data_IF_116898591478
#
_entry.id   IF_116898591478
#
_cell.length_a   1.000
_cell.length_b   1.000
_cell.length_c   1.000
_cell.angle_alpha   90.00
_cell.angle_beta   90.00
_cell.angle_gamma   90.00
#
_symmetry.space_group_name_H-M   'P 1'
#
loop_
_entity.id
_entity.type
_entity.pdbx_description
1 polymer ?
#
# COMPACT_ATOMS: atom_id res chain seq x y z
N UNK A 1 69.95 27.13 -10.09
CA UNK A 1 68.83 26.14 -10.65
C UNK A 1 67.67 26.46 -10.12
N UNK A 2 66.69 27.26 -11.19
CA UNK A 2 65.83 27.73 -11.59
C UNK A 2 64.40 26.55 -11.36
N UNK A 3 63.52 26.34 -10.34
CA UNK A 3 62.20 25.25 -10.75
C UNK A 3 61.12 26.61 -10.58
N UNK A 4 60.78 26.06 -11.39
CA UNK A 4 59.48 27.14 -12.18
C UNK A 4 58.17 26.57 -12.32
N UNK A 5 57.48 26.62 -11.06
CA UNK A 5 56.40 26.17 -10.58
C UNK A 5 55.35 26.82 -11.08
N UNK A 6 54.73 26.89 -12.58
CA UNK A 6 53.34 27.01 -13.61
C UNK A 6 52.12 26.63 -12.67
N UNK A 7 51.35 27.28 -11.59
CA UNK A 7 50.31 26.47 -11.62
C UNK A 7 49.68 27.49 -12.37
N UNK A 8 49.06 26.34 -13.24
CA UNK A 8 48.10 26.77 -14.15
C UNK A 8 46.48 27.10 -13.52
N UNK A 9 46.14 28.30 -14.03
CA UNK A 9 44.52 28.93 -13.68
C UNK A 9 44.00 27.80 -14.31
N UNK A 10 43.25 26.49 -13.90
CA UNK A 10 41.78 26.33 -15.21
C UNK A 10 40.80 27.46 -14.89
N UNK A 11 41.17 28.32 -15.94
CA UNK A 11 39.92 28.56 -16.99
C UNK A 11 39.23 28.12 -17.23
N UNK A 12 37.80 27.90 -15.90
CA UNK A 12 36.61 27.31 -16.99
C UNK A 12 36.13 28.17 -18.06
N UNK A 13 36.12 27.24 -19.40
CA UNK A 13 35.51 27.74 -20.50
C UNK A 13 34.14 27.70 -20.45
N UNK A 14 33.64 28.44 -19.92
CA UNK A 14 31.97 29.25 -19.85
C UNK A 14 31.48 28.82 -20.98
N UNK A 15 31.19 27.93 -21.70
CA UNK A 15 30.08 27.85 -23.19
C UNK A 15 29.12 28.60 -22.83
N UNK A 16 29.02 29.87 -23.83
CA UNK A 16 28.04 30.66 -23.60
C UNK A 16 27.24 30.04 -24.49
N UNK A 17 26.30 29.25 -23.67
CA UNK A 17 24.85 28.54 -23.90
C UNK A 17 23.70 29.94 -23.90
N UNK A 18 22.91 29.30 -25.47
CA UNK A 18 22.03 30.51 -25.23
C UNK A 18 20.59 30.15 -24.81
N UNK A 19 19.89 31.04 -24.25
CA UNK A 19 19.16 30.83 -23.01
C UNK A 19 17.68 30.21 -23.61
N UNK A 20 17.36 29.13 -23.58
CA UNK A 20 16.05 28.55 -23.17
C UNK A 20 15.18 28.64 -22.15
N UNK A 21 14.25 29.92 -22.89
CA UNK A 21 12.85 29.77 -21.72
C UNK A 21 12.23 29.42 -21.45
N UNK A 22 11.90 29.37 -20.16
CA UNK A 22 11.20 28.27 -18.86
C UNK A 22 9.77 28.82 -19.71
N UNK A 23 8.67 28.43 -19.43
CA UNK A 23 7.34 28.21 -19.41
C UNK A 23 6.64 27.95 -18.37
N UNK A 24 7.04 26.87 -17.46
CA UNK A 24 6.12 26.55 -16.28
C UNK A 24 7.45 25.30 -15.70
N UNK A 25 7.15 25.61 -14.24
CA UNK A 25 6.85 26.44 -13.29
C UNK A 25 7.33 27.73 -13.44
N UNK A 26 6.54 28.86 -12.86
CA UNK A 26 7.10 30.25 -12.47
C UNK A 26 7.83 30.02 -11.92
N UNK A 27 9.06 30.69 -12.22
CA UNK A 27 10.56 30.84 -11.45
C UNK A 27 10.00 31.07 -9.87
N UNK A 28 10.05 30.37 -8.78
CA UNK A 28 9.69 30.33 -7.55
C UNK A 28 8.33 29.98 -6.70
N UNK A 29 7.76 29.46 -7.99
CA UNK A 29 6.26 29.19 -7.69
C UNK A 29 6.54 28.04 -6.66
N UNK A 30 5.07 27.87 -5.85
CA UNK A 30 4.48 26.77 -5.14
C UNK A 30 3.52 26.16 -6.09
N UNK A 31 4.03 24.76 -6.18
CA UNK A 31 3.12 23.87 -6.88
C UNK A 31 2.47 22.87 -5.72
N UNK A 32 1.22 22.38 -6.15
CA UNK A 32 0.66 21.53 -5.24
C UNK A 32 1.04 19.60 -5.82
N UNK A 33 1.18 18.87 -4.96
CA UNK A 33 1.47 18.00 -4.98
C UNK A 33 0.21 17.21 -4.90
N UNK A 34 -1.06 17.44 -4.48
CA UNK A 34 -2.85 16.71 -3.92
C UNK A 34 -3.34 17.48 -5.03
N UNK A 35 -4.04 16.17 -6.17
CA UNK A 35 -5.03 17.45 -6.66
C UNK A 35 -5.83 18.44 -5.57
N UNK A 36 -6.54 18.78 -6.94
CA UNK A 36 -7.85 20.04 -6.03
C UNK A 36 -9.06 18.99 -5.32
N UNK A 37 -9.41 18.06 -5.74
CA UNK A 37 -10.19 16.66 -4.94
C UNK A 37 -9.83 16.78 -3.98
N UNK A 38 -8.70 15.97 -3.70
CA UNK A 38 -7.48 15.31 -2.72
C UNK A 38 -7.46 16.58 -1.68
N UNK A 39 -7.11 17.91 -1.92
CA UNK A 39 -6.74 18.53 -1.41
C UNK A 39 -7.83 18.99 -0.04
N UNK A 40 -9.03 19.43 -0.91
CA UNK A 40 -10.26 19.53 -0.44
C UNK A 40 -10.83 18.89 0.32
N UNK A 41 -11.00 17.22 0.10
CA UNK A 41 -10.69 16.43 1.08
C UNK A 41 -10.06 16.32 2.17
N UNK A 42 -8.67 16.27 2.13
CA UNK A 42 -7.46 16.50 3.24
C UNK A 42 -7.82 17.76 4.66
N UNK A 43 -8.51 18.69 3.78
CA UNK A 43 -8.11 19.57 5.00
C UNK A 43 -10.02 19.94 5.45
N UNK A 44 -10.64 19.35 5.35
CA UNK A 44 -11.86 19.36 5.95
C UNK A 44 -12.11 18.82 7.71
N UNK A 45 -12.44 19.43 8.55
CA UNK A 45 -12.87 18.72 9.97
C UNK A 45 -13.03 16.97 9.60
N UNK A 46 -12.60 16.73 10.61
CA UNK A 46 -12.40 15.52 11.09
C UNK A 46 -14.32 14.91 11.38
N UNK A 47 -15.03 15.55 11.79
CA UNK A 47 -16.43 15.33 12.08
C UNK A 47 -17.03 14.93 10.24
N UNK A 48 -16.87 16.12 9.65
CA UNK A 48 -17.48 16.28 8.21
C UNK A 48 -16.82 15.27 7.47
N UNK A 49 -15.52 15.02 7.22
CA UNK A 49 -14.71 13.53 6.92
C UNK A 49 -15.36 12.29 7.17
N UNK A 50 -15.77 12.38 8.51
CA UNK A 50 -15.92 11.27 9.17
C UNK A 50 -17.37 11.27 8.57
N UNK A 51 -18.33 11.90 8.20
CA UNK A 51 -19.68 11.84 7.95
C UNK A 51 -19.74 11.27 6.05
N UNK A 52 -19.01 12.21 5.41
CA UNK A 52 -18.87 11.81 4.01
C UNK A 52 -17.99 10.40 3.97
N UNK A 53 -17.42 9.83 4.70
CA UNK A 53 -17.05 8.87 4.68
C UNK A 53 -17.85 8.10 4.83
N UNK A 54 -18.91 7.26 5.51
CA UNK A 54 -19.93 6.99 5.82
C UNK A 54 -21.03 6.84 4.48
N UNK A 55 -20.84 7.52 3.85
CA UNK A 55 -21.95 7.72 2.68
C UNK A 55 -21.32 6.27 1.69
N UNK A 56 -21.93 5.44 1.26
CA UNK A 56 -21.46 4.33 0.38
C UNK A 56 -21.62 4.67 -1.28
N UNK A 57 -22.45 6.12 -1.13
CA UNK A 57 -22.11 6.66 -2.66
C UNK A 57 -20.92 7.19 -3.16
N UNK A 58 -20.58 7.91 -2.18
CA UNK A 58 -18.76 8.69 -2.07
C UNK A 58 -17.99 7.57 -1.86
N UNK A 59 -18.24 6.65 -0.99
CA UNK A 59 -17.31 5.68 -1.19
C UNK A 59 -16.51 4.45 -2.30
N UNK A 60 -17.73 4.46 -3.27
CA UNK A 60 -18.13 3.37 -4.30
C UNK A 60 -17.39 4.30 -5.37
N UNK A 61 -17.30 5.75 -5.19
CA UNK A 61 -16.39 6.49 -6.29
C UNK A 61 -15.55 6.96 -6.20
N UNK A 62 -14.41 6.18 -5.05
CA UNK A 62 -13.26 6.37 -5.01
C UNK A 62 -13.56 7.92 -4.63
N UNK A 63 -14.32 7.87 -3.36
CA UNK A 63 -14.36 9.55 -2.79
C UNK A 63 -14.39 10.22 -3.53
N UNK A 64 -15.21 10.25 -4.73
CA UNK A 64 -15.40 11.34 -5.84
C UNK A 64 -14.44 11.56 -6.37
N UNK A 65 -12.70 11.59 -6.19
CA UNK A 65 -12.09 11.49 -7.13
C UNK A 65 -11.84 11.84 -8.67
N UNK A 66 -11.48 13.17 -9.60
CA UNK A 66 -11.63 12.55 -10.75
C UNK A 66 -10.68 11.93 -11.54
N UNK A 67 -10.64 11.38 -12.76
CA UNK A 67 -9.48 10.38 -13.32
C UNK A 67 -8.87 11.90 -14.08
N UNK A 68 -7.61 12.32 -13.90
CA UNK A 68 -6.75 13.34 -14.86
C UNK A 68 -6.18 12.19 -15.97
N UNK A 69 -6.31 13.08 -17.20
CA UNK A 69 -5.55 13.06 -18.24
C UNK A 69 -4.56 13.42 -19.15
N UNK A 70 -3.17 13.46 -18.68
CA UNK A 70 -2.23 14.27 -18.73
C UNK A 70 -1.81 14.32 -20.92
N UNK A 71 -1.44 15.36 -21.36
CA UNK A 71 -1.02 15.61 -22.72
C UNK A 71 -0.59 14.06 -23.62
N UNK A 72 -0.90 13.73 -24.48
CA UNK A 72 -0.03 12.81 -25.13
C UNK A 72 -0.62 11.52 -24.75
N UNK A 73 -1.24 11.00 -22.99
CA UNK A 73 -1.38 9.80 -22.55
C UNK A 73 -2.68 9.10 -23.25
N UNK A 74 -2.32 7.65 -23.25
CA UNK A 74 -2.83 6.67 -24.17
C UNK A 74 -4.42 6.50 -23.09
N UNK A 75 -4.35 6.54 -22.09
CA UNK A 75 -4.81 6.27 -20.62
C UNK A 75 -4.94 7.09 -19.33
N UNK A 76 -6.17 7.53 -18.92
CA UNK A 76 -5.89 8.34 -17.64
C UNK A 76 -5.26 8.24 -16.77
N UNK A 77 -4.55 8.66 -15.54
CA UNK A 77 -4.08 8.46 -14.84
C UNK A 77 -4.98 7.92 -13.46
N UNK A 78 -4.08 7.22 -12.74
CA UNK A 78 -5.50 6.55 -11.10
C UNK A 78 -5.42 7.81 -10.63
N UNK A 79 -6.89 7.93 -10.18
CA UNK A 79 -7.14 9.25 -9.51
C UNK A 79 -6.79 9.48 -7.95
N UNK A 80 -6.04 8.19 -7.36
CA UNK A 80 -5.48 8.53 -6.24
C UNK A 80 -3.76 8.79 -6.21
N UNK A 81 -3.45 9.08 -7.47
CA UNK A 81 -1.94 9.36 -7.30
C UNK A 81 -1.67 10.66 -7.55
N UNK A 82 -0.63 11.14 -7.11
CA UNK A 82 -0.17 12.52 -6.66
C UNK A 82 -0.70 13.06 -8.09
N UNK A 83 -0.70 14.49 -7.92
CA UNK A 83 -0.82 15.46 -8.72
C UNK A 83 0.50 15.71 -9.58
N UNK A 84 0.44 15.66 -10.56
CA UNK A 84 2.12 15.55 -11.36
C UNK A 84 2.47 17.66 -11.80
N UNK A 85 3.55 17.28 -11.35
CA UNK A 85 4.29 18.84 -11.47
C UNK A 85 4.69 18.27 -13.33
N UNK A 86 4.70 19.79 -14.03
CA UNK A 86 5.15 19.91 -15.24
C UNK A 86 6.17 20.72 -15.16
N UNK A 87 6.94 20.51 -16.06
CA UNK A 87 8.03 21.51 -16.00
C UNK A 87 7.67 21.55 -17.81
N UNK A 88 8.14 22.61 -18.55
CA UNK A 88 7.43 23.68 -19.60
C UNK A 88 8.64 24.47 -20.03
N UNK A 89 9.29 23.92 -21.14
CA UNK A 89 10.46 25.35 -22.05
C UNK A 89 9.70 25.73 -23.47
N UNK A 90 10.14 26.95 -23.95
CA UNK A 90 10.32 26.38 -25.45
C UNK A 90 11.06 25.64 -26.07
N UNK A 91 10.77 24.82 -26.68
CA UNK A 91 11.34 23.61 -27.13
C UNK A 91 11.32 24.39 -29.15
N UNK A 92 12.44 23.63 -29.74
CA UNK A 92 12.97 23.24 -30.45
C UNK A 92 11.94 22.38 -31.60
N UNK A 93 11.81 22.02 -32.58
CA UNK A 93 11.40 21.03 -33.22
C UNK A 93 12.69 20.41 -33.70
N UNK A 94 12.75 19.04 -33.27
CA UNK A 94 13.40 17.97 -33.24
C UNK A 94 15.13 17.64 -32.43
N UNK A 95 14.83 18.79 -31.73
CA UNK A 95 15.75 18.50 -30.39
C UNK A 95 15.68 17.67 -29.37
N UNK A 96 16.69 16.78 -29.13
CA UNK A 96 16.52 16.43 -27.61
C UNK A 96 16.99 17.12 -26.54
N UNK A 97 16.21 17.26 -25.29
CA UNK A 97 16.38 17.84 -24.07
C UNK A 97 17.34 16.71 -23.27
N UNK A 98 18.10 17.47 -22.34
CA UNK A 98 18.44 16.50 -21.03
C UNK A 98 17.90 17.62 -20.11
N UNK A 99 16.96 16.79 -18.86
CA UNK A 99 16.03 17.99 -18.58
C UNK A 99 16.75 16.80 -16.60
N UNK A 100 17.10 17.92 -16.05
CA UNK A 100 17.77 17.91 -14.49
C UNK A 100 17.04 18.49 -13.46
N UNK A 101 16.75 17.72 -12.47
CA UNK A 101 16.07 18.27 -11.19
C UNK A 101 16.57 17.72 -9.92
N UNK A 102 17.19 18.50 -9.39
CA UNK A 102 17.78 19.03 -7.71
C UNK A 102 17.17 19.41 -6.46
N UNK A 103 17.09 18.47 -5.34
CA UNK A 103 16.32 18.83 -4.16
C UNK A 103 17.67 20.17 -3.43
N UNK A 104 17.28 21.08 -3.09
CA UNK A 104 18.41 22.52 -2.91
C UNK A 104 18.94 22.08 -2.01
N UNK A 105 17.76 21.47 -0.78
CA UNK A 105 18.06 20.97 0.44
C UNK A 105 19.07 20.16 0.31
N UNK A 106 18.77 18.79 0.01
CA UNK A 106 19.69 18.03 0.13
C UNK A 106 20.37 17.59 -0.81
N UNK A 107 20.41 18.57 -2.30
CA UNK A 107 21.52 18.29 -2.75
C UNK A 107 21.37 16.81 -3.70
N UNK A 108 20.37 16.74 -3.81
CA UNK A 108 20.01 15.30 -4.41
C UNK A 108 19.61 15.33 -5.56
N UNK A 109 19.75 14.60 -6.36
CA UNK A 109 19.28 14.22 -8.13
C UNK A 109 18.09 13.74 -7.73
N UNK A 110 17.11 14.26 -8.51
CA UNK A 110 15.69 13.47 -8.22
C UNK A 110 15.05 13.19 -9.76
N UNK A 111 16.04 13.91 -10.58
CA UNK A 111 15.17 13.83 -12.25
C UNK A 111 16.73 13.71 -12.68
N UNK A 112 17.06 13.10 -13.82
CA UNK A 112 18.59 13.30 -14.87
C UNK A 112 17.68 12.99 -16.36
N UNK A 113 16.94 13.01 -16.93
CA UNK A 113 16.25 12.82 -17.96
C UNK A 113 16.30 13.03 -19.23
N UNK A 114 16.27 12.49 -20.40
CA UNK A 114 16.34 12.53 -21.85
C UNK A 114 14.83 12.42 -22.56
N UNK A 115 14.56 14.14 -22.84
CA UNK A 115 13.02 13.71 -23.62
C UNK A 115 12.77 14.25 -24.93
N UNK A 116 12.18 14.05 -25.45
CA UNK A 116 11.99 15.07 -26.90
C UNK A 116 10.48 16.01 -26.47
N UNK A 117 10.72 16.88 -26.99
CA UNK A 117 9.41 18.34 -26.99
C UNK A 117 9.68 19.06 -25.90
N UNK A 118 8.73 20.51 -25.26
CA UNK A 118 8.92 21.73 -24.30
C UNK A 118 8.15 21.13 -23.35
N UNK A 119 8.31 20.32 -22.32
CA UNK A 119 7.77 19.26 -21.48
C UNK A 119 7.96 18.11 -20.95
N UNK A 120 7.98 18.11 -19.65
CA UNK A 120 8.33 16.88 -18.95
C UNK A 120 7.70 16.77 -17.85
N UNK A 121 6.50 15.69 -17.51
CA UNK A 121 5.98 15.52 -16.32
C UNK A 121 6.57 14.69 -15.03
N UNK A 122 6.75 14.94 -13.98
CA UNK A 122 7.14 14.71 -12.50
C UNK A 122 6.39 14.35 -11.59
N UNK A 123 6.83 13.29 -10.68
CA UNK A 123 6.07 12.38 -9.96
C UNK A 123 6.76 11.96 -8.48
N UNK A 124 6.64 12.00 -7.38
CA UNK A 124 7.17 11.88 -6.24
C UNK A 124 8.00 12.45 -5.78
N UNK A 125 8.13 13.94 -5.96
CA UNK A 125 8.49 15.21 -4.83
C UNK A 125 8.26 15.21 -3.75
N UNK A 126 8.85 15.57 -2.90
CA UNK A 126 8.91 16.15 -1.17
C UNK A 126 8.05 16.75 -1.11
N UNK A 127 7.19 17.17 -0.45
CA UNK A 127 5.69 18.07 0.19
C UNK A 127 7.39 19.55 1.34
N UNK A 128 6.54 20.30 0.77
CA UNK A 128 7.16 21.38 1.48
C UNK A 128 9.00 21.49 1.73
N UNK A 129 9.72 21.18 0.10
CA UNK A 129 10.85 21.10 -0.36
C UNK A 129 10.86 22.05 -1.73
N UNK A 130 12.19 22.14 -1.83
CA UNK A 130 12.56 23.43 -2.54
C UNK A 130 13.76 22.47 -4.00
N UNK A 131 13.20 23.32 -5.24
CA UNK A 131 14.06 22.51 -6.33
C UNK A 131 14.45 23.64 -7.57
N UNK A 132 15.54 23.35 -7.64
CA UNK A 132 16.52 23.45 -8.91
C UNK A 132 16.07 22.56 -10.17
N UNK A 133 16.16 23.40 -11.14
CA UNK A 133 16.19 22.20 -12.18
C UNK A 133 16.53 23.00 -13.49
N UNK A 134 17.21 22.10 -14.38
CA UNK A 134 17.67 22.40 -15.96
C UNK A 134 17.46 22.32 -16.97
N UNK A 135 17.51 22.77 -18.16
CA UNK A 135 16.64 21.68 -19.29
C UNK A 135 18.25 22.09 -20.39
N UNK A 136 18.94 21.72 -21.05
CA UNK A 136 19.68 21.26 -22.11
C UNK A 136 19.52 20.76 -22.82
N UNK A 137 19.77 21.56 -24.27
CA UNK A 137 19.75 20.91 -25.87
C UNK A 137 19.94 22.11 -26.78
N UNK A 138 20.35 21.65 -27.93
CA UNK A 138 21.25 22.03 -29.29
C UNK A 138 21.97 23.11 -28.64
N UNK A 139 23.01 22.93 -27.38
CA UNK A 139 24.11 23.97 -27.03
C UNK A 139 23.35 24.95 -26.50
N UNK A 140 22.04 25.07 -26.01
CA UNK A 140 21.25 25.86 -25.29
C UNK A 140 20.84 25.58 -23.67
N UNK A 141 20.98 26.56 -22.79
CA UNK A 141 20.33 25.87 -21.70
C UNK A 141 19.42 26.89 -20.89
N UNK A 142 18.61 26.19 -20.00
CA UNK A 142 17.71 26.90 -19.29
C UNK A 142 17.12 26.40 -17.88
N UNK A 143 17.49 27.48 -17.14
CA UNK A 143 17.25 27.12 -15.54
C UNK A 143 16.02 27.36 -15.15
N UNK A 144 15.33 26.85 -13.89
CA UNK A 144 13.86 26.95 -13.11
C UNK A 144 14.03 26.24 -11.82
N UNK A 145 12.91 27.26 -10.71
CA UNK A 145 13.10 26.74 -9.97
C UNK A 145 11.84 26.72 -9.26
N UNK A 146 11.39 25.84 -8.41
CA UNK A 146 10.20 25.95 -7.92
C UNK A 146 10.30 25.41 -6.34
N UNK A 147 9.17 25.30 -5.53
CA UNK A 147 8.96 24.77 -4.17
C UNK A 147 7.66 24.21 -4.37
N UNK A 148 7.69 23.25 -3.26
CA UNK A 148 6.11 22.34 -3.58
C UNK A 148 5.83 22.58 -1.64
N UNK A 149 3.97 22.39 -2.14
CA UNK A 149 3.32 23.03 -0.82
C UNK A 149 3.13 22.49 0.17
N UNK A 150 3.20 22.61 1.61
CA UNK A 150 3.38 21.71 2.81
C UNK A 150 1.91 21.04 2.99
N UNK A 151 1.12 20.77 1.83
CA UNK A 151 -0.15 19.96 2.62
C UNK A 151 0.33 18.49 2.16
N UNK A 152 0.35 17.53 3.90
CA UNK A 152 0.02 16.18 3.88
C UNK A 152 -1.18 15.50 3.77
N UNK A 153 -1.22 14.04 3.11
CA UNK A 153 -0.03 13.28 2.92
C UNK A 153 0.73 13.52 1.44
N UNK A 154 2.05 13.21 1.59
CA UNK A 154 2.83 13.05 0.61
C UNK A 154 2.01 11.84 -0.46
N UNK A 155 1.83 11.61 -1.79
CA UNK A 155 0.53 10.55 -2.51
C UNK A 155 2.29 10.18 -3.09
N UNK A 156 2.22 8.83 -3.42
CA UNK A 156 3.36 8.44 -3.95
C UNK A 156 2.62 7.45 -5.36
N UNK A 157 3.31 7.97 -6.49
CA UNK A 157 2.71 7.05 -7.95
C UNK A 157 4.12 5.96 -7.63
N UNK A 158 3.46 5.15 -6.85
CA UNK A 158 3.97 3.31 -7.13
C UNK A 158 3.18 2.70 -8.41
N UNK A 159 3.86 2.42 -10.16
CA UNK A 159 3.33 1.84 -10.64
C UNK A 159 3.24 0.14 -10.37
N UNK A 160 2.02 0.10 -10.55
CA UNK A 160 1.04 -1.40 -10.41
C UNK A 160 0.78 -1.25 -8.84
N UNK A 161 1.00 -0.92 -7.79
CA UNK A 161 1.06 -1.21 -5.91
C UNK A 161 0.19 0.69 -6.12
N UNK A 162 -1.01 -0.11 -5.83
CA UNK A 162 -2.47 1.14 -5.10
C UNK A 162 -2.05 1.42 -3.22
N UNK A 163 -2.69 2.73 -2.94
CA UNK A 163 -2.63 3.08 -1.67
C UNK A 163 -1.08 3.48 -1.04
N UNK A 164 0.01 3.54 -1.80
CA UNK A 164 1.01 4.15 -1.54
C UNK A 164 1.23 5.75 -1.00
N UNK A 165 1.95 6.04 -0.03
CA UNK A 165 2.22 7.37 0.94
C UNK A 165 3.59 7.15 1.27
N UNK A 166 3.70 8.33 1.63
CA UNK A 166 4.90 8.80 2.86
C UNK A 166 4.43 8.59 3.71
N UNK A 167 5.09 8.19 5.04
CA UNK A 167 4.87 8.08 6.26
C UNK A 167 5.23 9.28 6.70
N UNK A 168 6.11 9.73 6.48
CA UNK A 168 6.47 11.10 6.53
C UNK A 168 6.19 12.51 6.23
N UNK A 169 6.87 13.66 6.56
CA UNK A 169 6.06 15.08 5.89
C UNK A 169 5.22 15.11 6.90
N UNK A 170 4.73 15.04 7.80
CA UNK A 170 3.57 15.60 9.01
C UNK A 170 4.22 16.18 9.98
N UNK A 171 3.76 17.35 10.58
CA UNK A 171 4.13 17.63 11.99
C UNK A 171 3.50 17.30 12.83
N UNK A 172 4.16 16.64 14.12
CA UNK A 172 3.69 16.40 15.42
C UNK A 172 3.76 17.60 15.97
N UNK A 173 2.76 17.02 17.18
CA UNK A 173 2.19 17.92 18.59
C UNK A 173 3.09 18.54 18.71
N UNK A 174 4.55 18.40 18.97
CA UNK A 174 5.76 19.25 19.47
C UNK A 174 6.52 19.65 18.22
N UNK A 175 6.01 19.85 17.42
CA UNK A 175 6.48 21.14 16.30
C UNK A 175 7.43 20.55 15.46
N UNK A 176 8.09 18.67 15.64
CA UNK A 176 8.89 18.57 14.47
C UNK A 176 8.16 18.12 13.72
N UNK A 177 8.74 18.28 12.47
CA UNK A 177 7.98 17.48 10.74
C UNK A 177 8.87 15.94 10.81
N UNK A 178 8.62 14.76 10.61
CA UNK A 178 8.48 13.71 10.17
C UNK A 178 9.53 13.43 8.94
N UNK A 179 10.53 13.23 9.04
CA UNK A 179 11.78 12.86 7.07
C UNK A 179 10.58 11.84 6.70
N UNK A 180 10.97 12.54 5.38
CA UNK A 180 10.27 12.00 3.94
C UNK A 180 11.08 10.88 4.11
N UNK A 181 10.64 10.10 3.14
CA UNK A 181 11.18 8.52 2.26
C UNK A 181 11.87 7.99 3.11
N UNK A 182 11.89 8.06 4.58
CA UNK A 182 12.19 6.99 5.33
C UNK A 182 11.14 5.71 5.85
N UNK A 183 10.13 5.79 5.77
CA UNK A 183 9.14 4.79 5.53
C UNK A 183 7.95 5.46 4.60
N UNK A 184 7.66 4.16 4.02
CA UNK A 184 6.93 3.93 2.37
C UNK A 184 5.42 3.06 3.18
N UNK A 185 4.45 3.52 2.67
CA UNK A 185 3.26 2.44 3.16
C UNK A 185 2.34 2.16 1.56
N UNK A 186 2.09 0.85 1.66
CA UNK A 186 1.94 0.76 0.35
C UNK A 186 0.72 -1.04 0.41
N UNK A 187 0.28 -1.01 -0.48
CA UNK A 187 -0.78 -2.13 -0.70
C UNK A 187 0.78 -3.18 -1.14
N UNK A 188 0.40 -4.70 -1.52
CA UNK A 188 1.39 -5.34 -1.41
C UNK A 188 2.08 -5.34 -3.28
N UNK A 189 3.54 -5.94 -2.93
CA UNK A 189 4.10 -5.48 -4.18
C UNK A 189 4.20 -6.77 -4.95
N UNK A 190 3.43 -7.55 -4.86
CA UNK A 190 2.79 -8.80 -5.57
C UNK A 190 1.44 -9.28 -5.21
N UNK A 191 0.30 -9.68 -5.89
CA UNK A 191 -0.89 -10.43 -5.79
C UNK A 191 -0.65 -11.59 -4.42
N UNK A 192 -1.67 -11.74 -4.73
CA UNK A 192 -1.43 -13.25 -3.12
C UNK A 192 -1.26 -14.31 -3.71
N UNK A 193 -1.14 -15.12 -3.38
CA UNK A 193 -0.43 -16.79 -3.65
C UNK A 193 -2.03 -17.33 -3.83
N UNK A 194 -2.20 -18.43 -4.88
CA UNK A 194 -3.71 -18.44 -5.24
C UNK A 194 -3.34 -20.20 -5.79
N UNK A 195 -4.52 -20.84 -5.73
CA UNK A 195 -4.04 -22.24 -6.18
C UNK A 195 -4.43 -22.80 -7.45
N UNK A 196 -3.63 -23.01 -8.14
CA UNK A 196 -3.68 -23.90 -9.19
C UNK A 196 -4.26 -25.27 -9.48
N UNK A 197 -5.42 -25.36 -10.47
CA UNK A 197 -6.11 -26.72 -11.10
C UNK A 197 -5.93 -27.00 -11.83
N UNK A 198 -5.79 -28.63 -11.79
CA UNK A 198 -5.72 -29.24 -13.56
C UNK A 198 -6.55 -29.03 -14.06
N UNK A 199 -6.39 -29.07 -15.78
CA UNK A 199 -7.47 -29.09 -17.19
C UNK A 199 -7.67 -30.20 -17.02
N UNK A 200 -9.15 -29.88 -17.92
CA UNK A 200 -10.11 -30.96 -18.07
C UNK A 200 -8.82 -32.00 -19.12
N UNK A 201 -8.08 -31.93 -19.74
CA UNK A 201 -6.41 -32.54 -20.88
C UNK A 201 -5.65 -32.80 -19.78
N UNK A 202 -5.41 -32.52 -18.89
CA UNK A 202 -4.27 -33.04 -17.87
C UNK A 202 -4.91 -34.28 -17.00
N UNK A 203 -6.81 -33.70 -16.73
CA UNK A 203 -7.35 -35.03 -16.06
C UNK A 203 -7.40 -35.87 -16.95
N UNK A 204 -7.86 -35.69 -18.02
CA UNK A 204 -7.76 -37.24 -18.94
C UNK A 204 -6.33 -37.42 -19.59
N UNK A 205 -5.45 -36.79 -19.63
CA UNK A 205 -3.76 -37.67 -19.93
C UNK A 205 -3.95 -38.52 -18.52
N UNK A 206 -4.41 -38.24 -17.02
CA UNK A 206 -4.01 -38.63 -15.78
C UNK A 206 -5.09 -40.05 -15.57
N UNK A 207 -5.89 -40.16 -16.70
CA UNK A 207 -7.46 -41.08 -16.87
C UNK A 207 -8.07 -40.89 -15.32
N UNK A 208 -8.36 -39.36 -15.11
CA UNK A 208 -9.13 -39.29 -13.63
C UNK A 208 -9.94 -38.98 -13.98
N UNK A 209 -10.33 -37.99 -15.17
CA UNK A 209 -11.34 -37.38 -15.57
C UNK A 209 -12.69 -37.82 -15.52
N UNK A 210 -13.06 -39.27 -15.89
CA UNK A 210 -13.95 -39.61 -15.63
C UNK A 210 -14.54 -40.13 -14.19
N UNK A 211 -13.67 -40.74 -13.56
CA UNK A 211 -13.70 -40.87 -11.66
C UNK A 211 -13.99 -39.91 -11.40
N UNK A 212 -13.37 -38.53 -11.55
CA UNK A 212 -13.97 -36.89 -11.25
C UNK A 212 -15.61 -36.77 -11.34
N UNK A 213 -16.16 -37.15 -12.37
CA UNK A 213 -17.33 -36.41 -13.05
C UNK A 213 -18.29 -36.98 -12.25
N UNK A 214 -18.13 -38.50 -12.03
CA UNK A 214 -18.80 -39.34 -11.67
C UNK A 214 -18.96 -38.93 -10.13
N UNK A 215 -17.69 -38.60 -9.48
CA UNK A 215 -17.91 -38.18 -8.00
C UNK A 215 -18.64 -36.98 -8.02
N UNK A 216 -18.47 -35.63 -9.08
CA UNK A 216 -19.46 -34.73 -9.08
C UNK A 216 -20.61 -34.86 -9.17
N UNK A 217 -21.41 -35.82 -10.06
CA UNK A 217 -22.64 -36.19 -10.55
C UNK A 217 -23.28 -36.87 -9.07
N UNK A 218 -22.45 -37.75 -8.48
CA UNK A 218 -22.73 -38.38 -7.23
C UNK A 218 -23.20 -37.23 -5.98
N UNK A 219 -22.14 -36.22 -6.54
CA UNK A 219 -22.30 -35.12 -5.38
C UNK A 219 -23.27 -33.91 -5.39
N UNK A 220 -24.06 -34.28 -6.66
CA UNK A 220 -25.27 -33.55 -7.41
C UNK A 220 -26.43 -34.24 -6.57
N UNK A 221 -26.44 -35.63 -7.03
CA UNK A 221 -27.32 -36.39 -6.77
C UNK A 221 -27.90 -36.31 -5.06
N UNK A 222 -26.96 -36.16 -4.29
CA UNK A 222 -26.58 -36.17 -2.63
C UNK A 222 -27.41 -34.89 -2.42
N UNK A 223 -26.96 -33.83 -3.16
CA UNK A 223 -27.39 -32.62 -2.80
C UNK A 223 -29.02 -32.16 -2.95
N UNK A 224 -29.49 -33.21 -4.14
CA UNK A 224 -30.73 -33.31 -4.64
C UNK A 224 -31.46 -33.97 -3.57
N UNK A 225 -30.87 -34.98 -3.20
CA UNK A 225 -31.66 -35.80 -1.81
C UNK A 225 -31.85 -35.56 -0.77
N UNK A 226 -31.33 -34.52 0.06
CA UNK A 226 -30.72 -33.49 1.00
C UNK A 226 -32.17 -32.35 1.12
N UNK A 227 -32.21 -31.55 -0.06
CA UNK A 227 -33.45 -30.67 -0.43
C UNK A 227 -34.43 -31.39 -0.68
N UNK A 228 -34.48 -32.61 -1.21
CA UNK A 228 -35.66 -33.01 -0.83
C UNK A 228 -36.14 -33.35 0.41
N UNK A 229 -35.26 -33.95 1.17
CA UNK A 229 -35.64 -34.26 3.03
C UNK A 229 -35.90 -33.32 3.87
N UNK A 230 -35.49 -31.92 3.36
CA UNK A 230 -35.69 -30.57 3.55
C UNK A 230 -37.24 -30.06 3.97
N UNK A 231 -37.66 -30.51 2.32
CA UNK A 231 -38.99 -30.17 2.15
C UNK A 231 -40.07 -31.03 2.98
N UNK A 232 -39.24 -32.60 3.02
CA UNK A 232 -40.39 -33.41 3.71
C UNK A 232 -39.34 -34.01 5.00
N UNK A 233 -39.16 -33.80 5.81
CA UNK A 233 -38.45 -34.44 6.31
C UNK A 233 -39.02 -36.02 7.31
N UNK A 234 -39.95 -36.34 6.84
CA UNK A 234 -40.63 -37.93 7.34
C UNK A 234 -40.38 -38.79 6.09
N UNK A 235 -39.26 -38.37 5.07
CA UNK A 235 -38.88 -39.21 3.61
C UNK A 235 -37.54 -39.43 4.05
N UNK A 236 -36.71 -38.80 4.98
CA UNK A 236 -35.41 -39.22 5.73
C UNK A 236 -35.63 -40.74 6.47
N UNK A 237 -34.40 -41.29 5.10
CA UNK A 237 -33.79 -42.56 5.44
C UNK A 237 -32.98 -42.70 7.17
N UNK A 238 -33.50 -43.31 7.90
CA UNK A 238 -33.27 -43.64 9.09
C UNK A 238 -31.81 -44.16 9.13
N UNK A 239 -31.72 -45.03 8.40
CA UNK A 239 -30.18 -45.96 8.65
C UNK A 239 -29.00 -45.23 7.72
N UNK A 240 -29.16 -44.09 6.93
CA UNK A 240 -28.31 -43.62 6.77
C UNK A 240 -27.14 -43.54 7.65
N UNK A 241 -26.08 -43.61 7.14
CA UNK A 241 -24.66 -43.66 7.54
C UNK A 241 -24.47 -42.08 8.79
N UNK A 242 -24.48 -40.90 7.91
CA UNK A 242 -23.95 -39.94 8.25
C UNK A 242 -25.18 -39.09 9.31
N UNK A 243 -26.27 -39.79 8.99
CA UNK A 243 -27.08 -39.74 10.11
C UNK A 243 -26.98 -39.93 11.45
N UNK A 244 -26.97 -41.42 11.30
CA UNK A 244 -26.28 -42.19 12.55
C UNK A 244 -25.35 -41.41 13.31
N UNK A 245 -24.39 -41.11 12.42
CA UNK A 245 -23.13 -40.70 12.74
C UNK A 245 -23.02 -39.26 13.80
N UNK A 246 -24.02 -38.49 13.11
CA UNK A 246 -24.02 -36.93 13.25
C UNK A 246 -25.29 -37.33 14.73
N UNK A 247 -26.70 -37.92 14.88
CA UNK A 247 -27.07 -38.14 16.18
C UNK A 247 -26.76 -39.07 17.23
N UNK A 248 -25.52 -39.51 17.07
CA UNK A 248 -24.27 -40.12 18.15
C UNK A 248 -24.07 -39.02 18.92
N UNK A 249 -23.51 -37.95 17.94
CA UNK A 249 -22.69 -36.65 18.30
C UNK A 249 -23.48 -35.59 19.10
N UNK A 250 -25.06 -35.61 18.70
CA UNK A 250 -25.70 -34.55 18.97
C UNK A 250 -27.31 -35.04 19.12
N UNK A 251 -27.17 -35.44 20.00
CA UNK A 251 -28.10 -36.44 20.58
C UNK A 251 -30.16 -35.73 20.58
N UNK A 252 -30.00 -34.36 21.12
CA UNK A 252 -31.09 -33.74 21.47
C UNK A 252 -30.65 -32.48 19.76
N UNK A 253 -30.55 -32.71 18.84
CA UNK A 253 -30.28 -31.60 17.75
C UNK A 253 -31.71 -31.75 17.03
N UNK A 254 -32.39 -31.01 16.17
CA UNK A 254 -33.25 -31.31 15.34
C UNK A 254 -32.94 -31.71 13.98
N UNK A 255 -33.58 -32.55 13.23
CA UNK A 255 -33.03 -33.04 12.31
C UNK A 255 -32.84 -32.08 10.94
N UNK A 256 -33.86 -31.02 11.14
CA UNK A 256 -33.56 -29.16 10.58
C UNK A 256 -32.36 -28.50 10.49
N UNK A 257 -31.21 -29.17 11.59
CA UNK A 257 -29.89 -28.20 12.06
C UNK A 257 -29.38 -29.56 11.55
N UNK A 258 -29.39 -30.45 11.11
CA UNK A 258 -28.57 -31.68 10.29
C UNK A 258 -28.57 -31.47 8.79
N UNK A 259 -29.92 -31.38 8.46
CA UNK A 259 -29.71 -30.93 7.13
C UNK A 259 -29.38 -29.27 6.61
N UNK A 260 -29.52 -28.78 6.99
CA UNK A 260 -29.40 -27.23 6.83
C UNK A 260 -28.09 -27.32 6.89
N UNK A 261 -27.19 -27.67 7.40
CA UNK A 261 -25.70 -28.19 7.84
C UNK A 261 -25.20 -28.49 6.53
N UNK A 262 -25.19 -30.35 6.31
CA UNK A 262 -25.41 -30.80 5.13
C UNK A 262 -25.73 -30.41 3.78
N UNK A 263 -26.59 -29.88 3.36
CA UNK A 263 -27.24 -29.00 2.31
C UNK A 263 -26.15 -27.95 2.22
N UNK A 264 -25.78 -26.95 3.22
CA UNK A 264 -24.58 -25.78 2.84
C UNK A 264 -23.72 -26.54 2.47
N UNK A 265 -22.71 -27.84 3.05
CA UNK A 265 -21.67 -28.51 2.66
C UNK A 265 -22.21 -29.27 1.87
N UNK A 266 -22.62 -29.34 1.07
CA UNK A 266 -22.86 -30.12 -0.22
C UNK A 266 -22.93 -29.20 -1.73
N UNK A 267 -23.90 -28.08 -1.66
CA UNK A 267 -24.16 -27.17 -2.01
C UNK A 267 -22.72 -26.08 -2.48
N UNK A 268 -21.96 -26.04 -1.21
CA UNK A 268 -20.84 -25.61 -1.75
C UNK A 268 -20.03 -26.09 -2.73
N UNK A 269 -20.25 -27.57 -2.58
CA UNK A 269 -18.89 -28.41 -3.21
C UNK A 269 -19.79 -28.43 -4.59
N UNK A 270 -21.10 -28.03 -5.15
CA UNK A 270 -21.30 -28.43 -6.26
C UNK A 270 -21.04 -26.95 -7.07
N UNK A 271 -21.25 -25.80 -6.19
CA UNK A 271 -21.46 -24.67 -6.74
C UNK A 271 -19.98 -23.78 -7.26
N UNK A 272 -19.15 -24.52 -6.51
CA UNK A 272 -17.68 -24.44 -7.03
C UNK A 272 -17.80 -24.39 -8.54
N UNK A 273 -18.68 -25.29 -9.53
CA UNK A 273 -18.87 -25.19 -10.86
C UNK A 273 -18.76 -26.51 -11.56
N UNK A 274 -19.75 -27.03 -12.04
CA UNK A 274 -19.37 -28.47 -12.98
C UNK A 274 -18.28 -28.95 -13.59
N UNK A 275 -17.21 -28.27 -13.76
CA UNK A 275 -16.22 -28.98 -14.11
C UNK A 275 -15.23 -29.39 -12.67
N UNK A 276 -14.29 -30.42 -12.49
CA UNK A 276 -13.62 -30.96 -12.19
C UNK A 276 -12.31 -30.02 -11.50
N UNK A 277 -12.70 -29.31 -10.90
CA UNK A 277 -11.43 -28.44 -9.77
C UNK A 277 -10.99 -29.02 -9.35
N UNK A 278 -10.00 -29.80 -9.71
CA UNK A 278 -9.00 -30.81 -8.59
C UNK A 278 -7.60 -29.83 -8.42
N UNK A 279 -7.37 -29.09 -7.48
CA UNK A 279 -6.17 -28.48 -6.66
C UNK A 279 -4.91 -29.07 -7.42
N UNK A 280 -4.51 -28.70 -8.15
CA UNK A 280 -3.16 -29.15 -8.82
C UNK A 280 -2.11 -28.66 -7.54
N UNK A 281 -1.84 -27.21 -7.12
CA UNK A 281 -0.82 -27.16 -6.12
C UNK A 281 -1.04 -25.67 -5.99
N UNK A 282 -0.06 -24.41 -5.35
CA UNK A 282 -0.31 -23.16 -4.77
C UNK A 282 0.86 -22.48 -5.55
N UNK A 283 0.58 -21.60 -5.79
CA UNK A 283 1.97 -20.50 -6.77
C UNK A 283 1.95 -19.24 -6.01
N UNK A 284 2.66 -18.45 -6.05
CA UNK A 284 3.34 -17.26 -5.50
C UNK A 284 2.22 -16.68 -6.20
N UNK A 285 1.89 -15.47 -5.97
CA UNK A 285 0.94 -14.61 -6.01
C UNK A 285 2.07 -13.58 -7.65
N UNK A 286 1.86 -13.08 -8.56
CA UNK A 286 2.45 -12.42 -9.80
C UNK A 286 3.00 -11.12 -9.18
N UNK A 287 4.14 -10.72 -9.26
CA UNK A 287 4.88 -9.25 -8.59
C UNK A 287 4.05 -8.62 -9.59
N UNK A 288 3.74 -7.08 -8.90
CA UNK A 288 2.97 -5.80 -9.19
C UNK A 288 4.17 -4.91 -9.89
N UNK A 289 5.89 -5.30 -9.21
CA UNK A 289 7.06 -4.66 -9.53
C UNK A 289 8.30 -4.95 -10.36
N UNK A 290 7.75 -5.79 -10.94
CA UNK A 290 8.24 -6.52 -12.13
C UNK A 290 9.13 -5.44 -12.92
N UNK A 291 10.35 -5.44 -13.06
CA UNK A 291 11.40 -5.10 -14.36
C UNK A 291 11.42 -3.40 -14.19
N UNK A 292 10.93 -2.44 -15.36
CA UNK A 292 11.18 -1.44 -14.71
C UNK A 292 10.70 -0.70 -14.06
N UNK A 293 9.78 -1.44 -13.48
CA UNK A 293 8.78 -0.87 -12.31
C UNK A 293 9.43 -0.95 -10.91
N UNK A 294 9.92 -2.05 -10.48
CA UNK A 294 10.55 -2.14 -9.53
C UNK A 294 11.91 -1.50 -9.57
N UNK A 295 12.81 -1.11 -10.59
CA UNK A 295 14.20 -0.51 -10.63
C UNK A 295 13.14 0.95 -10.58
N UNK A 296 12.27 1.36 -11.07
CA UNK A 296 12.23 2.81 -10.95
C UNK A 296 11.94 3.21 -9.67
N UNK A 297 11.36 2.06 -8.75
CA UNK A 297 11.01 2.39 -7.37
C UNK A 297 12.04 2.47 -6.31
N UNK A 298 13.16 1.52 -6.70
CA UNK A 298 14.17 1.31 -5.88
C UNK A 298 15.49 2.34 -6.48
N UNK A 299 15.13 3.03 -7.42
CA UNK A 299 15.88 4.20 -8.06
C UNK A 299 15.79 5.88 -7.63
N UNK A 300 14.39 5.83 -6.83
CA UNK A 300 13.65 6.44 -6.46
C UNK A 300 13.32 6.32 -4.80
N UNK A 301 13.42 6.01 -4.42
CA UNK A 301 13.51 5.84 -3.11
C UNK A 301 14.52 4.78 -2.26
N UNK A 302 15.43 3.92 -2.68
CA UNK A 302 16.56 3.15 -2.29
C UNK A 302 15.58 2.47 -1.25
N UNK A 303 14.70 1.88 -1.28
CA UNK A 303 14.02 0.72 -0.71
C UNK A 303 14.84 -0.33 0.01
N UNK A 304 15.05 -0.19 1.23
CA UNK A 304 16.44 -1.69 1.38
C UNK A 304 15.05 -2.54 2.57
N UNK A 305 14.50 -2.15 2.79
CA UNK A 305 13.56 -3.51 3.26
C UNK A 305 12.14 -3.60 3.38
N UNK A 306 11.27 -4.23 3.38
CA UNK A 306 10.14 -4.98 2.61
C UNK A 306 9.40 -5.45 3.83
N UNK A 307 8.78 -5.18 4.67
CA UNK A 307 7.87 -5.33 5.59
C UNK A 307 6.22 -6.11 5.08
N UNK A 308 6.71 -7.55 4.92
CA UNK A 308 5.17 -7.66 4.80
C UNK A 308 4.14 -8.50 5.81
N UNK A 309 2.84 -8.15 6.38
CA UNK A 309 2.19 -8.32 7.15
C UNK A 309 1.29 -9.47 6.40
N UNK A 310 1.44 -10.26 5.55
CA UNK A 310 0.70 -11.16 4.88
C UNK A 310 0.68 -12.29 6.01
N UNK A 311 -0.39 -13.24 5.75
CA UNK A 311 0.19 -14.98 6.17
C UNK A 311 0.89 -15.41 5.29
N UNK A 312 1.12 -16.76 5.61
CA UNK A 312 2.21 -17.57 4.64
C UNK A 312 1.23 -18.27 3.75
N UNK A 313 0.19 -18.50 3.72
CA UNK A 313 -1.05 -18.60 3.17
C UNK A 313 -0.96 -17.56 1.56
N UNK A 314 -0.71 -16.10 2.17
CA UNK A 314 -1.35 -15.32 1.00
C UNK A 314 0.23 -14.91 0.35
N UNK A 315 1.42 -15.37 1.18
CA UNK A 315 2.71 -15.32 0.45
C UNK A 315 3.37 -17.12 0.00
N UNK A 316 2.73 -17.69 -0.22
CA UNK A 316 3.39 -19.22 -0.48
C UNK A 316 4.18 -19.31 -1.30
N UNK A 317 4.90 -19.72 -1.40
CA UNK A 317 6.04 -19.93 -2.05
C UNK A 317 7.01 -18.44 -2.54
N UNK A 318 6.43 -17.83 -1.66
CA UNK A 318 7.75 -16.51 -1.46
C UNK A 318 9.08 -16.64 -0.78
N UNK A 319 10.12 -16.36 -1.28
CA UNK A 319 11.54 -16.26 -0.57
C UNK A 319 12.15 -14.99 -0.60
N UNK A 320 11.61 -14.27 -1.06
CA UNK A 320 11.79 -12.48 -0.78
C UNK A 320 11.64 -12.14 -1.29
N UNK A 321 12.07 -10.32 -1.14
CA UNK A 321 10.73 -9.41 -1.86
C UNK A 321 10.84 -9.49 -3.31
N UNK A 322 9.52 -8.99 -3.76
CA UNK A 322 9.22 -8.61 -5.41
C UNK A 322 10.23 -7.40 -5.87
N UNK A 323 11.00 -6.52 -4.68
CA UNK A 323 11.92 -5.61 -5.53
C UNK A 323 13.27 -6.46 -5.60
N UNK A 324 13.60 -7.38 -4.98
CA UNK A 324 14.74 -8.39 -5.57
C UNK A 324 15.48 -8.54 -4.42
N UNK A 325 16.86 -9.04 -4.79
CA UNK A 325 17.86 -9.70 -3.40
C UNK A 325 18.31 -8.23 -2.79
N UNK A 326 18.55 -6.92 -2.98
CA UNK A 326 18.57 -6.10 -2.35
C UNK A 326 17.96 -5.32 -1.52
N UNK A 327 17.08 -5.75 -1.51
CA UNK A 327 16.33 -5.72 -0.25
C UNK A 327 15.64 -6.73 0.64
N UNK A 328 15.71 -6.57 1.74
CA UNK A 328 15.80 -7.66 3.04
C UNK A 328 14.00 -7.38 3.17
N UNK A 329 13.34 -8.89 3.03
CA UNK A 329 12.28 -9.23 3.15
C UNK A 329 11.96 -9.62 4.82
N UNK A 330 11.54 -9.32 5.60
CA UNK A 330 10.47 -9.26 7.05
C UNK A 330 9.28 -9.66 6.64
N UNK A 331 8.67 -10.89 6.58
CA UNK A 331 7.48 -11.71 6.99
C UNK A 331 6.97 -11.93 8.14
N UNK A 332 6.44 -11.28 8.41
CA UNK A 332 6.08 -11.09 10.01
C UNK A 332 4.42 -10.47 10.07
N UNK A 333 3.75 -11.98 9.41
CA UNK A 333 2.15 -11.91 9.38
C UNK A 333 1.95 -11.47 10.87
N UNK A 334 0.47 -10.49 10.65
CA UNK A 334 -0.10 -10.07 11.19
C UNK A 334 -1.44 -10.04 11.62
N UNK A 335 -2.19 -9.65 12.71
CA UNK A 335 -3.96 -9.04 12.47
C UNK A 335 -4.27 -7.61 12.53
N UNK A 336 -5.46 -7.35 12.36
CA UNK A 336 -5.95 -6.05 12.18
C UNK A 336 -6.87 -5.48 13.19
N UNK A 337 -7.15 -4.63 13.52
CA UNK A 337 -7.98 -4.16 14.28
C UNK A 337 -7.98 -4.22 15.32
N UNK A 338 -9.13 -4.72 16.12
CA UNK A 338 -9.25 -5.68 17.49
C UNK A 338 -8.06 -7.30 17.51
N UNK A 339 -7.72 -7.74 16.27
CA UNK A 339 -7.11 -8.73 16.89
C UNK A 339 -5.62 -8.57 16.68
N UNK A 340 -5.36 -7.27 16.76
CA UNK A 340 -3.69 -6.98 17.32
C UNK A 340 -3.34 -6.76 18.90
N UNK A 341 -4.53 -7.24 19.25
CA UNK A 341 -4.50 -7.05 21.08
C UNK A 341 -4.29 -8.59 21.39
N UNK A 342 -4.61 -9.35 20.61
CA UNK A 342 -4.34 -10.89 21.05
C UNK A 342 -2.74 -11.23 20.91
N UNK A 343 -2.48 -12.19 21.80
CA UNK A 343 -1.23 -12.73 21.51
C UNK A 343 -0.26 -13.06 19.89
N UNK A 344 -1.25 -13.50 19.07
CA UNK A 344 -0.53 -13.45 17.75
C UNK A 344 -0.05 -12.58 16.98
N UNK A 345 -1.04 -11.43 17.27
CA UNK A 345 -0.99 -9.58 16.68
C UNK A 345 0.31 -9.50 17.62
N UNK A 346 0.38 -9.10 19.04
CA UNK A 346 1.10 -8.54 20.20
C UNK A 346 2.72 -9.19 19.36
N UNK A 347 2.50 -10.41 19.09
CA UNK A 347 4.27 -11.09 18.70
C UNK A 347 4.60 -10.17 17.40
N UNK A 348 3.80 -10.21 16.42
CA UNK A 348 3.85 -9.86 15.16
C UNK A 348 3.96 -8.04 15.39
N UNK A 349 3.66 -7.28 16.14
CA UNK A 349 4.08 -6.20 16.35
C UNK A 349 5.39 -6.19 17.17
N UNK A 350 5.72 -6.81 18.17
CA UNK A 350 7.01 -6.69 18.89
C UNK A 350 7.89 -6.97 17.61
N UNK A 351 7.74 -7.73 16.74
CA UNK A 351 8.75 -8.26 15.66
C UNK A 351 8.55 -6.94 14.66
N UNK A 352 7.89 -6.71 14.10
CA UNK A 352 7.37 -5.24 13.37
C UNK A 352 8.14 -3.88 13.85
N UNK A 353 8.62 -3.83 15.29
CA UNK A 353 8.36 -2.32 15.82
C UNK A 353 10.33 -2.63 16.01
N UNK A 354 10.82 -4.18 15.84
CA UNK A 354 12.01 -4.08 16.00
C UNK A 354 12.56 -3.68 14.83
N UNK A 355 12.26 -4.07 13.80
CA UNK A 355 12.78 -3.51 12.36
C UNK A 355 12.96 -2.01 12.14
N UNK A 356 11.54 -1.25 12.75
CA UNK A 356 11.68 0.35 12.73
C UNK A 356 12.65 0.91 13.62
N UNK A 357 13.08 0.02 14.89
CA UNK A 357 14.76 0.65 15.50
C UNK A 357 15.71 0.66 15.16
N UNK A 358 15.96 -0.13 14.45
CA UNK A 358 17.67 -0.17 12.98
C UNK A 358 17.36 0.23 12.13
N UNK A 359 18.36 1.76 12.04
CA UNK A 359 18.79 2.73 11.03
C UNK A 359 18.91 2.02 9.66
N UNK A 360 19.78 0.73 9.58
CA UNK A 360 20.12 0.12 8.53
C UNK A 360 18.93 -0.37 7.70
N UNK A 361 17.81 -0.41 8.08
CA UNK A 361 16.67 -1.40 7.24
C UNK A 361 15.99 -0.06 6.65
N UNK A 362 16.24 1.39 6.79
CA UNK A 362 15.63 2.37 6.35
C UNK A 362 16.23 2.85 5.20
N UNK A 363 15.50 3.23 3.44
CA UNK A 363 14.45 3.20 3.74
C UNK A 363 13.69 1.51 3.92
N UNK A 364 12.26 2.08 4.40
CA UNK A 364 11.24 0.78 4.53
C UNK A 364 9.68 1.08 3.77
N UNK A 365 9.86 -0.24 3.08
CA UNK A 365 8.44 0.05 2.57
C UNK A 365 7.83 -1.36 3.46
N UNK A 366 6.33 -0.88 4.18
CA UNK A 366 5.90 -1.56 4.78
C UNK A 366 4.13 -2.14 4.11
N UNK A 367 3.90 -3.35 4.31
CA UNK A 367 2.45 -3.53 3.57
C UNK A 367 1.93 -4.71 3.90
N UNK A 368 0.40 -4.99 3.58
CA UNK A 368 -0.03 -6.09 3.64
C UNK A 368 -0.92 -6.34 2.26
N UNK A 369 -2.11 -6.91 1.72
CA UNK A 369 -2.65 -7.24 0.62
C UNK A 369 -3.15 -5.65 -0.06
N UNK A 370 -3.33 -5.05 0.80
CA UNK A 370 -4.42 -3.53 0.30
C UNK A 370 -3.77 -2.61 0.78
N UNK A 371 -2.69 -2.91 1.55
CA UNK A 371 -2.19 -1.56 2.84
C UNK A 371 -3.02 -0.97 3.53
N UNK A 372 -4.10 -1.77 3.61
CA UNK A 372 -5.20 -0.83 4.65
C UNK A 372 -5.09 -1.34 5.75
N UNK A 373 -5.71 -2.74 6.58
CA UNK A 373 -5.74 -2.84 8.02
C UNK A 373 -4.68 -3.43 8.70
N UNK A 374 -3.88 -4.47 8.35
CA UNK A 374 -3.13 -4.52 9.10
C UNK A 374 -1.77 -3.49 8.82
N UNK A 375 -1.72 -2.69 7.66
CA UNK A 375 -0.61 -1.39 7.61
C UNK A 375 -1.32 -0.35 8.38
N UNK A 376 -2.48 -0.47 7.77
CA UNK A 376 -3.15 0.93 8.86
C UNK A 376 -2.83 0.76 10.21
N UNK A 377 -3.35 -0.44 11.13
CA UNK A 377 -3.02 -0.77 12.45
C UNK A 377 -1.34 -0.15 12.74
N UNK A 378 -0.25 -0.72 11.81
CA UNK A 378 1.09 0.01 12.19
C UNK A 378 1.31 1.34 12.37
N UNK A 379 0.46 1.47 11.02
CA UNK A 379 0.83 3.07 10.53
C UNK A 379 0.02 4.17 12.00
N UNK A 380 -0.66 3.66 12.37
CA UNK A 380 -1.57 4.10 13.58
C UNK A 380 -0.66 4.37 14.43
N UNK A 381 0.17 3.03 15.26
CA UNK A 381 0.91 3.04 16.38
C UNK A 381 2.02 3.69 15.66
N UNK A 382 2.67 3.71 14.48
CA UNK A 382 4.02 4.73 14.67
C UNK A 382 3.55 6.24 14.56
N UNK A 383 2.47 6.58 13.62
CA UNK A 383 2.03 7.88 14.12
C UNK A 383 1.64 8.43 15.44
N UNK A 384 1.09 7.79 16.21
CA UNK A 384 0.92 8.05 17.90
C UNK A 384 2.42 8.24 18.51
N UNK A 385 3.42 7.26 18.04
CA UNK A 385 4.87 7.18 18.49
C UNK A 385 5.55 8.45 18.05
N UNK A 386 5.29 9.01 17.09
CA UNK A 386 5.66 9.92 16.65
C UNK A 386 5.25 11.62 16.97
N UNK A 387 4.03 11.50 17.91
CA UNK A 387 3.17 12.39 18.31
C UNK A 387 2.37 13.12 16.89
N UNK A 388 2.17 12.22 15.98
CA UNK A 388 0.81 12.92 15.29
C UNK A 388 -0.22 13.02 15.99
N UNK A 389 -0.65 14.27 15.71
CA UNK A 389 -2.44 14.53 16.38
C UNK A 389 -3.71 13.67 15.93
N UNK A 390 -4.51 13.23 16.98
CA UNK A 390 -5.29 11.82 16.24
C UNK A 390 -6.12 12.36 15.06
N UNK A 391 -6.37 13.85 14.79
CA UNK A 391 -6.95 13.84 13.27
C UNK A 391 -6.09 13.31 11.69
N UNK A 392 -4.94 13.45 12.21
CA UNK A 392 -3.97 12.96 11.40
C UNK A 392 -3.72 11.57 10.95
N UNK A 393 -4.00 10.93 12.45
CA UNK A 393 -3.85 9.74 12.19
C UNK A 393 -5.27 8.68 11.75
N UNK A 394 -5.95 9.57 12.24
CA UNK A 394 -7.56 9.61 11.85
C UNK A 394 -7.26 9.39 9.99
N UNK A 395 -7.00 10.79 9.41
CA UNK A 395 -6.89 11.37 8.22
C UNK A 395 -6.25 10.25 7.43
N UNK A 396 -4.84 9.30 8.08
CA UNK A 396 -3.69 8.73 7.35
C UNK A 396 -4.76 7.39 7.24
N UNK A 397 -5.58 6.89 8.04
CA UNK A 397 -6.44 5.69 7.91
C UNK A 397 -7.62 6.15 6.48
N UNK A 398 -7.74 7.24 6.62
CA UNK A 398 -8.89 7.43 5.68
C UNK A 398 -8.69 7.89 3.87
N UNK A 399 -7.56 8.04 4.13
CA UNK A 399 -6.75 8.02 2.52
C UNK A 399 -6.73 7.04 2.28
N UNK A 400 -6.97 6.11 2.76
CA UNK A 400 -7.17 4.41 2.04
C UNK A 400 -8.25 4.55 0.81
N UNK A 401 -9.19 5.00 1.52
CA UNK A 401 -10.23 5.38 0.53
C UNK A 401 -9.78 6.03 -0.78
N UNK A 402 -9.28 6.64 -1.00
CA UNK A 402 -8.69 7.10 -2.50
C UNK A 402 -8.61 6.61 -3.07
N UNK A 403 -8.37 4.75 -2.64
CA UNK A 403 -8.52 3.76 -4.01
C UNK A 403 -9.62 2.73 -3.67
N UNK A 404 -9.76 2.65 -1.87
CA UNK A 404 -10.53 1.67 -2.17
C UNK A 404 -11.99 2.00 -2.30
N UNK A 405 -12.35 0.73 -3.19
CA UNK A 405 -14.22 1.16 -3.38
C UNK A 405 -15.01 0.14 -2.68
N UNK A 406 -14.42 -0.44 -1.83
CA UNK A 406 -15.89 -1.25 -0.65
C UNK A 406 -16.16 -0.51 0.38
N UNK A 407 -17.10 -0.53 -0.02
CA UNK A 407 -18.58 -0.22 0.94
C UNK A 407 -18.32 -0.11 2.26
N UNK A 408 -17.73 -0.81 2.82
CA UNK A 408 -17.65 -1.95 4.49
C UNK A 408 -16.40 -1.28 4.58
N UNK A 409 -15.45 -0.61 3.81
CA UNK A 409 -14.84 -0.18 4.64
C UNK A 409 -14.83 1.12 5.40
N UNK A 410 -15.17 1.05 6.49
CA UNK A 410 -15.78 1.99 7.14
C UNK A 410 -15.66 2.63 8.72
N UNK A 411 -15.62 3.45 9.31
CA UNK A 411 -14.97 3.88 10.67
C UNK A 411 -15.87 2.64 11.64
N UNK A 412 -17.16 2.60 11.65
CA UNK A 412 -17.50 1.96 13.25
C UNK A 412 -17.55 0.17 12.89
N UNK A 413 -17.39 -0.21 11.52
CA UNK A 413 -16.71 -1.69 11.27
C UNK A 413 -15.46 -1.89 11.56
N UNK A 414 -14.43 -1.07 11.27
CA UNK A 414 -12.90 -1.18 11.07
C UNK A 414 -12.28 -0.30 12.59
N UNK A 415 -12.22 0.68 12.09
CA UNK A 415 -10.93 1.76 12.92
C UNK A 415 -11.15 1.70 13.82
N UNK A 416 -12.83 2.43 14.72
CA UNK A 416 -13.08 1.88 15.72
C UNK A 416 -12.94 1.10 16.97
N UNK A 417 -12.89 -0.33 16.28
CA UNK A 417 -12.47 -0.97 16.88
C UNK A 417 -11.09 -1.22 16.94
N UNK A 418 -9.84 -0.45 16.19
CA UNK A 418 -8.99 -0.26 16.51
C UNK A 418 -8.39 0.50 17.50
N UNK A 419 -9.06 2.00 17.63
CA UNK A 419 -9.35 2.75 18.46
C UNK A 419 -9.71 2.31 19.64
N UNK A 420 -10.45 1.66 20.20
CA UNK A 420 -11.09 0.67 21.32
C UNK A 420 -10.44 0.22 21.38
N UNK A 421 -9.70 -0.57 21.07
CA UNK A 421 -8.30 -1.50 21.68
C UNK A 421 -8.06 -1.13 22.73
N UNK A 422 -7.06 0.23 22.06
CA UNK A 422 -5.76 1.19 22.43
C UNK A 422 -6.54 2.04 23.84
N UNK A 423 -7.98 2.25 23.50
CA UNK A 423 -8.61 2.80 24.79
C UNK A 423 -8.90 2.61 26.47
N UNK A 424 -9.63 1.30 26.17
CA UNK A 424 -9.86 0.65 26.44
C UNK A 424 -8.95 -0.57 27.50
N UNK A 425 -8.44 -0.88 26.56
CA UNK A 425 -6.93 -1.52 27.96
C UNK A 425 -5.98 -0.71 28.11
N UNK A 426 -5.80 0.47 27.66
CA UNK A 426 -4.44 1.55 28.01
C UNK A 426 -4.63 2.66 28.11
N UNK A 427 -5.62 2.94 29.13
CA UNK A 427 -6.53 3.89 29.28
C UNK A 427 -5.74 5.39 29.67
N UNK A 428 -5.54 6.49 29.34
CA UNK A 428 -5.09 7.65 29.02
C UNK A 428 -5.60 8.70 28.85
N UNK A 429 -5.33 10.17 28.94
CA UNK A 429 -5.80 11.05 28.33
C UNK A 429 -5.65 11.83 26.63
N UNK A 430 -5.10 10.95 26.55
CA UNK A 430 -4.56 11.07 25.16
C UNK A 430 -4.55 9.91 24.47
N UNK A 431 -5.00 9.36 22.84
CA UNK A 431 -4.54 8.53 21.92
C UNK A 431 -3.38 8.16 21.89
N UNK A 432 -2.55 8.64 22.02
CA UNK A 432 -0.70 8.80 21.78
C UNK A 432 -0.12 7.98 23.08
N UNK A 433 -0.33 8.71 24.45
CA UNK A 433 -0.38 8.16 25.61
C UNK A 433 -0.94 6.44 25.70
N UNK A 434 -2.04 6.15 24.94
CA UNK A 434 -2.62 4.75 25.00
C UNK A 434 -1.79 4.05 24.35
N UNK A 435 -1.32 4.36 22.94
CA UNK A 435 -0.03 3.70 22.71
C UNK A 435 0.75 3.45 23.19
N UNK A 436 1.70 4.57 23.71
CA UNK A 436 3.00 4.74 24.67
C UNK A 436 2.55 3.40 25.14
N UNK A 437 1.38 3.38 26.21
CA UNK A 437 0.95 2.43 27.43
C UNK A 437 1.22 0.61 26.64
N UNK A 438 0.62 1.22 25.29
CA UNK A 438 0.76 -0.42 24.65
C UNK A 438 2.46 -1.01 24.02
N UNK A 439 2.93 0.07 23.38
CA UNK A 439 4.06 -0.65 23.57
C UNK A 439 5.40 -0.84 24.35
N UNK A 440 4.71 -0.37 25.54
CA UNK A 440 6.11 -0.62 26.86
C UNK A 440 5.49 -1.77 27.46
N UNK A 441 4.14 -2.72 27.10
CA UNK A 441 3.61 -3.20 27.33
C UNK A 441 3.72 -4.85 26.30
N UNK A 442 4.66 -4.27 25.15
CA UNK A 442 5.42 -5.14 24.56
C UNK A 442 6.21 -5.83 24.63
N UNK A 443 7.05 -4.64 25.66
CA UNK A 443 8.43 -4.81 26.09
C UNK A 443 9.38 -3.85 25.97
N UNK A 444 8.97 -3.09 25.09
CA UNK A 444 9.61 -1.53 24.59
C UNK A 444 9.53 -0.25 25.51
N UNK A 445 11.09 0.42 25.71
CA UNK A 445 11.41 1.20 26.67
C UNK A 445 11.32 3.03 26.21
N UNK A 446 11.19 2.97 26.58
CA UNK A 446 10.85 4.99 26.58
C UNK A 446 12.61 5.52 25.87
N UNK A 447 13.47 4.58 25.62
CA UNK A 447 14.79 4.79 24.94
C UNK A 447 14.38 4.65 23.64
N UNK A 448 13.71 3.15 23.84
CA UNK A 448 13.28 2.85 22.30
C UNK A 448 12.41 3.79 21.16
N UNK A 449 11.51 4.20 21.98
CA UNK A 449 10.23 5.16 21.69
C UNK A 449 11.21 6.24 21.15
N UNK A 450 12.19 6.89 22.17
CA UNK A 450 13.06 8.41 21.55
C UNK A 450 13.94 7.83 20.31
N UNK A 451 14.75 6.56 20.28
CA UNK A 451 15.55 6.46 19.24
C UNK A 451 14.56 6.65 17.93
N UNK A 452 13.31 5.58 17.85
CA UNK A 452 12.56 5.34 16.80
C UNK A 452 12.07 7.11 16.32
N UNK A 453 11.43 7.85 17.49
CA UNK A 453 11.39 9.65 17.01
C UNK A 453 12.78 10.30 16.77
N UNK A 454 13.98 9.68 16.86
CA UNK A 454 15.53 10.52 16.10
C UNK A 454 15.75 10.18 14.94
N UNK A 455 15.40 8.66 15.08
CA UNK A 455 15.67 8.33 13.31
C UNK A 455 14.37 8.97 12.85
N UNK A 456 12.91 9.13 13.11
CA UNK A 456 12.26 9.62 12.36
C UNK A 456 11.58 10.98 11.95
N UNK A 457 11.94 12.02 13.13
CA UNK A 457 11.79 13.37 13.43
C UNK A 457 12.98 14.50 12.84
N UNK A 458 13.01 15.54 12.13
CA UNK A 458 13.90 16.31 12.01
C UNK A 458 14.34 16.79 13.30
N UNK A 459 15.43 17.55 13.34
CA UNK A 459 16.40 18.33 14.55
C UNK A 459 14.82 19.37 14.63
N UNK A 460 15.34 19.80 15.77
CA UNK A 460 14.55 21.22 16.15
C UNK A 460 15.12 22.84 15.60
#
# INVERSE_FOLDING_TARGET
MKKLLLLLSLAAVSAAYSEIKIVEPAPGAVVPLLTDAQKAYVVMDRQTRREKFADPRFRSKVMGLPAEKLPGAKKPREAYWPKTVRLAWEAKDGVEYRVAVRDTAKGAVVIDEKTKGGELYIDNLEIAASYEWTVEGDGDSGKGSFKTEDTAPRLIRYPGVPNVRDFGGRIGLDGRRAKQGMIIRSAGLNYNAHDTYYTIDELKEMGKLDEIKEAAEAAQKRLDQLLAWQADPKTMDREDAEYKDWCGRHIDEPVTKFLSSRIHKVKASVKRGGDPKVKKGQVPGESRVEGERGAYILARFGIKSDIDLRSDRECYGMTGSPLGDTVTWFHYSSSAYGGMQNEYGRKAFTNVFKVFLDEKNYPIDFHCIAGQDRTGAVAFILGALLGYDEDVLYLDWEVTGFWNRRVGFRHKELFDHLVSGFVKNYPADTIQESVVKYVRDLGFTDDDIAKFRSIMLTER
#
